data_IF_858967546156
#
_entry.id   IF_858967546156
#
_cell.length_a   1.000
_cell.length_b   1.000
_cell.length_c   1.000
_cell.angle_alpha   90.00
_cell.angle_beta   90.00
_cell.angle_gamma   90.00
#
_symmetry.space_group_name_H-M   'P 1'
#
loop_
_entity.id
_entity.type
_entity.pdbx_description
1 polymer ?
#
# COMPACT_ATOMS: atom_id res chain seq x y z
N UNK A 1 2.24 -4.07 -8.57
CA UNK A 1 3.46 -3.97 -9.43
C UNK A 1 4.71 -3.98 -8.60
N UNK A 2 4.65 -3.39 -7.39
CA UNK A 2 5.81 -3.36 -6.53
C UNK A 2 5.37 -3.88 -5.20
N UNK A 3 6.29 -4.61 -4.51
CA UNK A 3 5.96 -5.17 -3.21
C UNK A 3 6.19 -4.11 -2.17
N UNK A 4 6.82 -2.98 -2.56
CA UNK A 4 7.08 -1.93 -1.60
C UNK A 4 5.77 -1.49 -1.00
N UNK A 5 4.68 -1.45 -1.82
CA UNK A 5 3.40 -1.08 -1.29
C UNK A 5 2.88 -2.29 -0.55
N UNK A 6 3.52 -2.59 0.61
CA UNK A 6 3.15 -3.73 1.40
C UNK A 6 3.16 -3.31 2.82
N UNK A 7 4.31 -2.79 3.24
CA UNK A 7 4.52 -2.39 4.58
C UNK A 7 3.44 -1.46 5.03
N UNK A 8 3.03 -0.51 4.16
CA UNK A 8 1.98 0.39 4.55
C UNK A 8 0.67 -0.09 3.99
N UNK A 9 0.72 -1.00 2.99
CA UNK A 9 -0.50 -1.52 2.41
C UNK A 9 -1.20 -2.33 3.46
N UNK A 10 -0.42 -3.09 4.26
CA UNK A 10 -0.98 -3.90 5.31
C UNK A 10 -1.69 -2.99 6.26
N UNK A 11 -1.10 -1.79 6.52
CA UNK A 11 -1.77 -0.84 7.40
C UNK A 11 -3.01 -0.37 6.70
N UNK A 12 -2.85 0.11 5.43
CA UNK A 12 -3.97 0.56 4.64
C UNK A 12 -3.41 1.21 3.42
N UNK A 13 -4.01 0.88 2.25
CA UNK A 13 -3.57 1.45 1.01
C UNK A 13 -4.75 2.14 0.41
N UNK A 14 -4.61 3.46 0.18
CA UNK A 14 -5.70 4.22 -0.39
C UNK A 14 -5.05 5.25 -1.26
N UNK A 15 -4.57 4.80 -2.44
CA UNK A 15 -3.90 5.70 -3.35
C UNK A 15 -4.88 6.73 -3.84
N UNK A 16 -6.15 6.33 -4.04
CA UNK A 16 -7.15 7.25 -4.53
C UNK A 16 -7.75 7.99 -3.36
N UNK A 17 -7.29 7.66 -2.12
CA UNK A 17 -7.81 8.32 -0.94
C UNK A 17 -9.34 8.06 -0.87
#
# INVERSE_FOLDING_TARGET
EMRLSKFFRNFILQRKK
#
